data_IF_836820335054
#
_entry.id   IF_836820335054
#
_cell.length_a   1.000
_cell.length_b   1.000
_cell.length_c   1.000
_cell.angle_alpha   90.00
_cell.angle_beta   90.00
_cell.angle_gamma   90.00
#
_symmetry.space_group_name_H-M   'P 1'
#
loop_
_entity.id
_entity.type
_entity.pdbx_description
1 polymer ?
#
# COMPACT_ATOMS: atom_id res chain seq x y z
N UNK A 1 4.33 10.61 -23.37
CA UNK A 1 3.96 9.15 -22.48
C UNK A 1 4.58 8.55 -21.70
N UNK A 2 3.53 8.40 -20.92
CA UNK A 2 3.82 7.83 -19.62
C UNK A 2 3.90 5.99 -20.05
N UNK A 3 4.86 5.25 -19.50
CA UNK A 3 5.08 4.36 -19.66
C UNK A 3 3.83 3.34 -19.64
N UNK A 4 3.78 2.25 -20.11
CA UNK A 4 2.57 1.30 -20.01
C UNK A 4 2.45 0.49 -18.35
N UNK A 5 1.79 0.49 -18.08
CA UNK A 5 1.58 0.20 -16.42
C UNK A 5 2.24 -1.63 -16.78
N UNK A 6 2.99 -1.90 -15.26
CA UNK A 6 3.62 -3.10 -15.67
C UNK A 6 2.70 -4.25 -15.54
N UNK A 7 2.59 -5.44 -16.05
CA UNK A 7 1.73 -6.59 -15.86
C UNK A 7 2.17 -7.51 -14.40
N UNK A 8 1.29 -8.25 -13.98
CA UNK A 8 1.42 -8.90 -12.48
C UNK A 8 2.79 -9.60 -12.40
N UNK A 9 2.93 -10.29 -13.81
CA UNK A 9 4.20 -11.01 -14.14
C UNK A 9 5.74 -10.26 -13.60
N UNK A 10 5.31 -9.40 -14.20
CA UNK A 10 6.52 -8.00 -14.28
C UNK A 10 6.79 -7.88 -13.01
N UNK A 11 5.73 -7.37 -12.29
CA UNK A 11 5.53 -7.00 -10.73
C UNK A 11 6.33 -7.90 -10.21
N UNK A 12 5.81 -9.39 -9.72
CA UNK A 12 6.27 -10.16 -8.95
C UNK A 12 7.51 -10.18 -9.55
N UNK A 13 8.02 -10.44 -10.54
CA UNK A 13 9.83 -10.81 -11.04
C UNK A 13 10.57 -9.73 -10.10
N UNK A 14 10.03 -8.39 -10.55
CA UNK A 14 10.42 -7.02 -9.99
C UNK A 14 11.19 -7.62 -8.57
N UNK A 15 9.65 -7.61 -8.01
CA UNK A 15 9.82 -7.77 -6.47
C UNK A 15 10.74 -8.60 -5.79
N UNK A 16 10.62 -10.06 -6.58
CA UNK A 16 11.89 -11.23 -6.06
C UNK A 16 13.26 -11.04 -6.52
N UNK A 17 13.16 -9.70 -7.44
CA UNK A 17 14.86 -9.59 -7.73
C UNK A 17 15.41 -8.59 -6.68
N UNK A 18 14.30 -7.72 -6.15
CA UNK A 18 14.79 -6.54 -4.89
C UNK A 18 14.92 -7.30 -3.81
N UNK A 19 14.03 -8.24 -2.97
CA UNK A 19 13.91 -8.88 -2.06
C UNK A 19 15.59 -9.19 -1.25
N UNK A 20 16.53 -9.69 -2.42
CA UNK A 20 17.75 -9.56 -1.23
C UNK A 20 18.46 -8.37 -1.27
N UNK A 21 18.06 -7.21 -1.65
CA UNK A 21 18.46 -6.18 -1.36
C UNK A 21 18.26 -5.36 -0.06
N UNK A 22 17.18 -5.87 0.13
CA UNK A 22 17.11 -5.36 2.13
C UNK A 22 17.91 -6.13 3.20
N UNK A 23 18.10 -5.44 3.97
CA UNK A 23 19.07 -5.98 4.99
C UNK A 23 18.08 -6.82 6.22
N UNK A 24 18.47 -7.59 6.61
CA UNK A 24 17.60 -8.22 8.07
C UNK A 24 17.28 -7.27 8.52
N UNK A 25 15.73 -7.12 8.86
CA UNK A 25 15.36 -5.67 10.54
C UNK A 25 15.30 -4.75 9.17
N UNK A 26 15.52 -4.44 8.42
CA UNK A 26 15.32 -3.12 7.48
C UNK A 26 13.56 -3.18 7.16
N UNK A 27 12.66 -1.61 7.69
CA UNK A 27 11.63 -1.74 7.73
C UNK A 27 11.08 -1.61 6.24
N UNK A 28 11.74 -1.68 5.42
CA UNK A 28 10.98 -1.16 3.98
C UNK A 28 10.96 -2.65 3.73
N UNK A 29 12.17 -3.30 3.96
CA UNK A 29 12.02 -4.79 3.73
C UNK A 29 10.83 -6.02 4.22
N UNK A 30 10.49 -5.13 5.36
CA UNK A 30 9.37 -5.96 6.42
C UNK A 30 8.42 -5.16 5.65
N UNK A 31 7.63 -4.22 5.15
CA UNK A 31 6.55 -4.16 4.11
C UNK A 31 6.88 -4.98 2.85
N UNK A 32 7.78 -4.91 2.39
CA UNK A 32 8.12 -5.60 1.26
C UNK A 32 7.78 -7.00 0.98
N UNK A 33 8.45 -7.80 1.99
CA UNK A 33 8.09 -8.89 2.11
C UNK A 33 6.48 -9.14 1.99
N UNK A 34 5.99 -8.80 2.67
CA UNK A 34 4.17 -9.13 3.17
C UNK A 34 3.25 -8.68 1.94
N UNK A 35 3.82 -7.21 1.42
CA UNK A 35 3.50 -6.77 0.12
C UNK A 35 3.69 -8.12 -1.01
N UNK A 36 5.06 -8.70 -1.01
CA UNK A 36 4.88 -9.61 -1.83
C UNK A 36 3.64 -10.95 -1.77
N UNK A 37 3.56 -11.24 -0.81
CA UNK A 37 2.68 -11.88 -0.59
C UNK A 37 1.56 -12.34 -0.83
N UNK A 38 0.72 -10.41 -0.57
CA UNK A 38 -0.05 -9.99 -1.28
C UNK A 38 -0.18 -9.98 -2.67
N UNK A 39 0.60 -9.75 -3.57
CA UNK A 39 0.70 -9.90 -4.76
C UNK A 39 0.47 -11.05 -5.30
N UNK A 40 1.39 -12.00 -4.69
CA UNK A 40 1.49 -13.41 -5.27
C UNK A 40 -0.08 -14.27 -5.39
N UNK A 41 -1.01 -13.92 -4.04
CA UNK A 41 -1.50 -14.36 -3.98
C UNK A 41 -3.08 -13.74 -4.50
N UNK A 42 -2.74 -12.48 -5.26
CA UNK A 42 -3.90 -11.97 -6.54
C UNK A 42 -3.25 -12.15 -7.68
N UNK A 43 -2.36 -12.78 -7.91
CA UNK A 43 -1.85 -13.12 -9.01
C UNK A 43 -2.59 -15.05 -9.26
N UNK A 44 -2.87 -15.76 -8.22
CA UNK A 44 -3.11 -16.69 -8.21
C UNK A 44 -4.74 -16.65 -8.34
N UNK A 45 -5.32 -15.62 -7.96
CA UNK A 45 -6.52 -15.42 -8.13
C UNK A 45 -7.17 -14.85 -9.29
N UNK A 46 -6.43 -14.16 -9.71
CA UNK A 46 -6.35 -13.72 -11.23
C UNK A 46 -7.01 -15.04 -12.25
N UNK A 47 -5.59 -16.15 -11.91
CA UNK A 47 -5.77 -17.22 -12.58
C UNK A 47 -6.85 -17.75 -12.68
N UNK A 48 -7.47 -17.90 -11.59
CA UNK A 48 -8.45 -18.79 -10.84
C UNK A 48 -9.77 -18.14 -11.54
N UNK A 49 -10.20 -16.89 -11.95
CA UNK A 49 -10.86 -15.94 -12.53
C UNK A 49 -12.19 -15.63 -11.33
N UNK A 50 -11.28 -15.36 -10.13
CA UNK A 50 -11.96 -14.97 -8.81
C UNK A 50 -12.56 -13.68 -9.28
N UNK A 51 -11.97 -12.58 -9.84
CA UNK A 51 -13.03 -11.72 -9.68
C UNK A 51 -13.14 -11.16 -11.19
N UNK A 52 -14.56 -10.37 -11.55
CA UNK A 52 -15.15 -10.30 -12.00
C UNK A 52 -14.97 -9.57 -13.24
N UNK A 53 -13.93 -8.76 -13.40
CA UNK A 53 -13.39 -7.99 -14.64
C UNK A 53 -11.81 -8.52 -14.25
N UNK A 54 -11.33 -9.50 -14.49
CA UNK A 54 -9.70 -9.94 -14.54
C UNK A 54 -8.54 -9.14 -15.14
N UNK A 55 -8.84 -9.07 -16.83
CA UNK A 55 -8.55 -7.88 -17.13
C UNK A 55 -7.78 -6.08 -16.42
N UNK A 56 -9.34 -5.70 -16.18
CA UNK A 56 -9.41 -4.37 -15.13
C UNK A 56 -8.54 -4.76 -14.01
N UNK A 57 -8.68 -5.76 -13.43
CA UNK A 57 -8.17 -6.11 -12.00
C UNK A 57 -6.45 -6.02 -11.96
N UNK A 58 -5.85 -6.29 -13.15
CA UNK A 58 -4.89 -6.38 -13.56
C UNK A 58 -3.88 -5.65 -14.10
N UNK A 59 -4.64 -4.32 -14.76
CA UNK A 59 -4.29 -2.94 -14.92
C UNK A 59 -4.10 -2.21 -13.18
N UNK A 60 -4.95 -2.39 -13.13
CA UNK A 60 -5.26 -1.47 -11.60
C UNK A 60 -3.92 -2.37 -10.61
N UNK A 61 -3.94 -3.73 -10.08
CA UNK A 61 -2.76 -4.29 -9.93
C UNK A 61 -1.19 -3.52 -9.98
N UNK A 62 -0.91 -3.81 -11.54
CA UNK A 62 0.30 -2.88 -12.36
C UNK A 62 0.40 -1.58 -12.02
N UNK A 63 -0.12 -0.29 -11.65
CA UNK A 63 -0.51 0.27 -11.66
C UNK A 63 -0.83 0.63 -10.18
N UNK A 64 -1.01 0.03 -9.51
CA UNK A 64 -0.74 0.09 -7.67
C UNK A 64 0.82 -0.38 -7.33
N UNK A 65 0.96 -1.64 -7.83
CA UNK A 65 2.55 -1.87 -7.68
C UNK A 65 3.50 -0.91 -8.33
N UNK A 66 3.00 -0.42 -9.18
CA UNK A 66 4.37 0.25 -9.76
C UNK A 66 4.42 1.55 -9.26
N UNK A 67 3.48 2.00 -8.54
CA UNK A 67 3.59 3.68 -7.46
C UNK A 67 4.72 3.07 -5.96
N UNK A 68 4.63 1.89 -5.44
CA UNK A 68 5.27 1.66 -4.42
C UNK A 68 7.03 1.19 -5.43
N UNK A 69 6.49 0.49 -6.46
CA UNK A 69 8.37 0.49 -6.92
C UNK A 69 8.80 1.49 -7.58
N UNK A 70 7.76 2.75 -8.27
CA UNK A 70 8.51 3.83 -8.39
C UNK A 70 9.40 4.67 -7.21
N UNK A 71 9.18 4.27 -5.45
CA UNK A 71 9.13 5.04 -4.28
C UNK A 71 10.49 4.88 -3.93
N UNK A 72 10.22 3.26 -4.51
CA UNK A 72 11.71 2.10 -4.03
C UNK A 72 12.91 2.62 -4.99
N UNK A 73 12.34 2.74 -6.33
CA UNK A 73 13.55 3.26 -7.18
C UNK A 73 14.23 4.93 -7.14
N UNK A 74 13.18 6.02 -6.55
CA UNK A 74 13.33 6.89 -6.09
C UNK A 74 14.53 7.03 -5.00
N UNK A 75 14.30 6.70 -3.90
CA UNK A 75 14.65 5.96 -2.48
C UNK A 75 16.18 5.61 -2.97
N UNK A 76 16.24 4.93 -3.75
CA UNK A 76 17.69 4.19 -3.87
C UNK A 76 18.51 4.95 -4.97
N UNK A 77 17.57 6.44 -5.91
CA UNK A 77 18.39 7.12 -6.53
C UNK A 77 18.86 8.54 -5.93
N UNK A 78 18.26 8.35 -4.91
CA UNK A 78 18.64 9.75 -4.17
C UNK A 78 17.62 10.83 -4.53
N UNK A 79 16.22 10.57 -4.81
CA UNK A 79 15.55 11.46 -5.49
C UNK A 79 14.41 11.83 -4.06
N UNK A 80 13.26 13.08 -4.46
CA UNK A 80 12.74 13.37 -2.91
C UNK A 80 11.00 12.06 -3.09
N UNK A 81 11.03 11.78 -2.22
CA UNK A 81 9.67 10.94 -2.31
C UNK A 81 8.74 11.45 -2.03
N UNK A 82 7.30 10.94 -2.73
CA UNK A 82 6.36 11.03 -1.68
C UNK A 82 5.66 11.20 -0.44
N UNK A 83 5.19 12.68 0.13
CA UNK A 83 5.23 12.72 1.41
C UNK A 83 4.84 11.30 2.14
N UNK A 84 4.03 10.28 1.08
CA UNK A 84 3.42 9.38 2.04
C UNK A 84 4.70 8.28 2.30
N UNK A 85 5.43 8.11 1.56
CA UNK A 85 6.04 7.02 1.38
C UNK A 85 7.36 7.32 2.53
N UNK A 86 7.51 9.07 2.40
CA UNK A 86 9.16 9.51 3.48
C UNK A 86 9.21 8.67 4.21
N UNK A 87 8.62 8.61 5.62
CA UNK A 87 8.49 7.90 6.89
C UNK A 87 9.00 6.93 7.05
N UNK A 88 8.51 6.33 5.90
CA UNK A 88 9.26 4.55 6.33
C UNK A 88 9.97 4.45 5.59
N UNK A 89 11.12 5.17 4.47
CA UNK A 89 12.25 5.51 4.23
C UNK A 89 13.19 5.90 4.91
N UNK A 90 12.70 6.99 5.86
CA UNK A 90 13.85 7.90 6.60
C UNK A 90 13.60 6.96 7.54
N UNK A 91 13.15 6.31 8.31
CA UNK A 91 12.95 5.26 10.01
C UNK A 91 13.40 4.10 9.50
N UNK A 92 13.24 3.63 7.79
CA UNK A 92 13.49 1.70 7.99
C UNK A 92 14.78 0.94 8.90
N UNK A 93 15.30 1.59 9.33
CA UNK A 93 16.44 1.43 10.45
C UNK A 93 16.08 1.85 12.16
N UNK A 94 15.20 2.41 12.43
CA UNK A 94 15.08 3.37 14.20
C UNK A 94 15.33 2.43 14.81
N UNK A 95 16.03 2.41 15.71
CA UNK A 95 15.58 1.20 16.42
C UNK A 95 14.62 1.74 17.34
N UNK A 96 13.80 1.02 18.72
CA UNK A 96 12.59 0.85 18.85
C UNK A 96 11.87 1.20 18.25
N UNK A 97 11.50 0.68 16.77
CA UNK A 97 10.48 0.54 15.84
C UNK A 97 10.27 -0.90 15.82
N UNK A 98 8.96 -1.23 15.82
CA UNK A 98 8.70 -2.65 15.87
C UNK A 98 8.54 -2.89 14.35
N UNK A 99 8.85 -4.54 13.99
CA UNK A 99 8.65 -4.64 12.49
C UNK A 99 6.89 -4.52 12.10
N UNK A 100 6.16 -4.78 13.25
CA UNK A 100 4.70 -4.45 12.95
C UNK A 100 4.82 -3.30 12.21
N UNK A 101 5.14 -2.04 13.01
CA UNK A 101 4.79 -0.73 12.82
C UNK A 101 5.22 -0.40 11.26
N UNK A 102 6.23 -0.98 10.69
CA UNK A 102 7.17 -0.67 9.43
C UNK A 102 6.09 -1.70 8.66
N UNK A 103 5.41 -2.65 8.81
CA UNK A 103 4.40 -3.28 7.93
C UNK A 103 3.23 -2.11 7.42
N UNK A 104 2.68 -1.89 8.84
CA UNK A 104 1.34 -1.05 9.00
C UNK A 104 1.96 0.13 8.30
N UNK A 105 3.21 1.16 8.53
CA UNK A 105 3.03 2.40 7.80
C UNK A 105 3.61 2.04 6.08
N UNK A 106 3.93 0.86 6.09
CA UNK A 106 3.67 0.81 4.40
C UNK A 106 2.34 0.49 3.86
N UNK A 107 1.44 0.22 4.54
CA UNK A 107 0.27 -0.72 4.14
C UNK A 107 -0.59 1.03 4.19
N UNK A 108 -0.75 2.02 5.06
CA UNK A 108 -1.12 3.05 5.25
C UNK A 108 -0.41 3.83 3.96
N UNK A 109 0.56 3.94 3.94
CA UNK A 109 1.04 4.43 2.72
C UNK A 109 0.32 4.02 0.99
N UNK A 110 0.62 2.61 1.00
CA UNK A 110 0.21 1.72 0.28
C UNK A 110 -1.13 2.20 -0.18
N UNK A 111 -2.14 1.49 0.88
CA UNK A 111 -3.41 1.56 0.62
C UNK A 111 -4.02 3.04 0.32
N UNK A 112 -4.02 3.78 1.79
CA UNK A 112 -4.88 5.12 1.99
C UNK A 112 -4.23 6.08 0.61
N UNK A 113 -2.72 6.08 0.36
CA UNK A 113 -2.45 7.25 -0.93
C UNK A 113 -2.21 6.46 -1.88
N UNK A 114 -1.85 5.40 -2.23
CA UNK A 114 -1.25 4.84 -3.66
C UNK A 114 -2.76 4.19 -5.03
N UNK A 115 -3.17 3.57 -3.88
CA UNK A 115 -4.64 2.47 -4.09
C UNK A 115 -5.56 3.83 -4.90
N UNK A 116 -6.49 5.17 -4.09
CA UNK A 116 -6.90 5.37 -5.01
C UNK A 116 -6.50 6.48 -6.15
N UNK A 117 -5.27 6.61 -6.41
CA UNK A 117 -4.52 6.84 -7.63
C UNK A 117 -4.92 6.47 -8.60
N UNK A 118 -3.85 4.67 -7.81
CA UNK A 118 -3.90 4.04 -8.79
C UNK A 118 -5.48 3.38 -9.71
N UNK A 119 -6.53 3.17 -8.72
CA UNK A 119 -7.92 3.39 -9.07
C UNK A 119 -8.56 4.30 -10.06
N UNK A 120 -8.28 5.08 -9.77
CA UNK A 120 -8.48 6.48 -11.09
C UNK A 120 -7.96 6.83 -11.76
N UNK A 121 -6.30 6.11 -12.50
CA UNK A 121 -5.72 5.99 -13.28
C UNK A 121 -6.04 4.73 -14.36
N UNK A 122 -6.61 3.78 -13.58
CA UNK A 122 -6.96 2.50 -13.98
C UNK A 122 -8.31 2.91 -15.33
N UNK A 123 -9.15 3.42 -14.40
CA UNK A 123 -10.64 3.59 -15.15
C UNK A 123 -10.16 4.64 -16.33
N UNK A 124 -9.38 5.41 -15.95
CA UNK A 124 -9.08 6.77 -16.68
C UNK A 124 -8.44 6.14 -18.30
N UNK A 125 -7.82 5.16 -17.94
CA UNK A 125 -6.99 4.50 -19.04
C UNK A 125 -7.79 3.37 -19.63
N UNK A 126 -9.07 2.97 -19.13
CA UNK A 126 -10.32 1.91 -19.72
C UNK A 126 -11.14 2.75 -20.05
N UNK A 127 -11.18 3.96 -20.27
CA UNK A 127 -12.29 4.92 -20.29
C UNK A 127 -13.64 4.53 -19.41
N UNK A 128 -13.74 4.14 -18.09
CA UNK A 128 -14.41 3.66 -17.50
C UNK A 128 -15.09 4.57 -16.18
N UNK A 129 -15.81 4.42 -15.45
CA UNK A 129 -16.12 5.39 -14.19
C UNK A 129 -15.26 3.91 -13.06
N UNK A 130 -14.61 4.77 -12.14
CA UNK A 130 -14.17 4.48 -10.93
C UNK A 130 -15.05 3.59 -10.37
N UNK A 131 -16.25 3.65 -10.21
CA UNK A 131 -17.10 2.81 -9.61
C UNK A 131 -17.10 1.50 -10.40
N UNK A 132 -17.00 1.20 -11.97
CA UNK A 132 -16.34 -0.26 -12.10
C UNK A 132 -15.96 -0.98 -10.88
N UNK A 133 -14.66 -0.66 -10.98
CA UNK A 133 -13.58 -1.40 -9.76
C UNK A 133 -14.53 -1.65 -8.71
N UNK A 134 -15.71 -1.36 -8.07
CA UNK A 134 -16.15 -1.09 -6.88
C UNK A 134 -16.29 -3.49 -6.75
N UNK A 135 -16.78 -3.65 -7.27
CA UNK A 135 -16.93 -5.28 -6.92
C UNK A 135 -15.85 -6.01 -6.61
N UNK A 136 -15.15 -5.88 -7.41
CA UNK A 136 -13.16 -5.95 -7.12
C UNK A 136 -12.66 -5.64 -6.42
N UNK A 137 -12.58 -4.09 -6.16
CA UNK A 137 -11.98 -3.93 -4.70
C UNK A 137 -12.58 -3.94 -3.62
N UNK A 138 -13.71 -4.55 -3.55
CA UNK A 138 -14.43 -5.23 -1.94
C UNK A 138 -13.66 -7.04 -1.72
N UNK A 139 -13.82 -7.58 -3.39
CA UNK A 139 -13.29 -9.05 -3.39
C UNK A 139 -12.12 -8.89 -2.67
N UNK A 140 -10.97 -8.21 -3.10
CA UNK A 140 -9.53 -7.97 -2.46
C UNK A 140 -9.65 -7.63 -0.85
N UNK A 141 -10.80 -7.08 -0.39
CA UNK A 141 -10.69 -7.20 1.37
C UNK A 141 -10.50 -8.52 1.92
N UNK A 142 -11.48 -9.72 1.13
CA UNK A 142 -11.28 -10.93 1.95
C UNK A 142 -10.56 -11.62 2.09
N UNK A 143 -9.07 -11.19 0.88
CA UNK A 143 -7.72 -11.31 0.28
C UNK A 143 -7.06 -11.11 1.39
N UNK A 144 -6.93 -9.58 1.53
CA UNK A 144 -6.08 -9.15 2.47
C UNK A 144 -6.25 -9.08 4.03
N UNK A 145 -8.05 -9.95 4.20
CA UNK A 145 -7.91 -10.00 6.08
C UNK A 145 -7.56 -11.69 5.98
N UNK A 146 -7.16 -12.62 4.92
CA UNK A 146 -6.21 -13.81 4.85
C UNK A 146 -4.63 -13.45 5.41
N UNK A 147 -4.59 -12.41 4.83
CA UNK A 147 -2.70 -12.01 5.08
C UNK A 147 -2.69 -11.16 6.09
N UNK A 148 -3.57 -10.50 6.85
CA UNK A 148 -3.46 -9.50 8.03
C UNK A 148 -3.21 -10.83 8.82
N UNK A 149 -4.29 -12.00 8.96
CA UNK A 149 -4.14 -12.83 10.19
C UNK A 149 -3.05 -13.32 10.24
N UNK A 150 -2.10 -13.80 9.03
CA UNK A 150 -1.30 -14.76 8.73
C UNK A 150 0.15 -13.81 9.38
N UNK A 151 0.19 -12.43 8.87
CA UNK A 151 0.99 -11.57 9.24
C UNK A 151 0.92 -10.95 10.99
N UNK A 152 0.31 -10.84 11.38
CA UNK A 152 -0.49 -10.86 12.76
C UNK A 152 1.19 -12.09 13.64
N UNK A 153 -0.18 -13.18 13.07
CA UNK A 153 0.48 -14.53 13.40
C UNK A 153 2.22 -14.92 13.62
N UNK A 154 2.78 -14.00 12.20
CA UNK A 154 4.06 -14.05 12.00
C UNK A 154 4.93 -13.05 12.89
N UNK A 155 4.23 -11.63 13.26
CA UNK A 155 4.77 -10.91 13.65
C UNK A 155 4.40 -10.30 15.15
N UNK A 156 3.57 -10.85 15.63
CA UNK A 156 2.90 -10.24 16.76
C UNK A 156 3.69 -11.05 17.71
N UNK A 157 4.30 -9.87 18.96
CA UNK A 157 5.19 -10.85 20.09
C UNK A 157 4.04 -11.87 21.13
N UNK A 158 4.28 -12.55 21.73
CA UNK A 158 3.66 -12.64 22.85
C UNK A 158 2.90 -12.24 23.29
N UNK A 159 1.12 -12.63 23.78
CA UNK A 159 0.64 -11.38 24.46
C UNK A 159 1.06 -11.04 25.85
N UNK A 160 1.84 -11.83 26.24
CA UNK A 160 2.80 -11.64 27.72
C UNK A 160 3.82 -10.76 27.75
N UNK A 161 4.57 -10.72 26.32
CA UNK A 161 5.91 -9.50 26.32
C UNK A 161 5.17 -8.58 25.59
N UNK A 162 3.84 -8.75 24.70
CA UNK A 162 3.81 -7.41 24.02
C UNK A 162 3.45 -5.64 24.99
N UNK A 163 4.27 -4.95 24.81
CA UNK A 163 4.21 -3.74 25.09
C UNK A 163 3.04 -2.89 25.18
N UNK A 164 1.88 -2.52 25.67
CA UNK A 164 1.10 -1.39 25.99
C UNK A 164 1.05 -0.68 24.65
N UNK A 165 2.01 0.27 24.59
CA UNK A 165 2.12 1.04 23.43
C UNK A 165 1.90 0.27 22.13
N UNK A 166 2.52 -0.79 21.86
CA UNK A 166 2.78 -1.69 20.42
C UNK A 166 0.83 -1.84 20.75
N UNK A 167 0.37 -2.37 21.58
CA UNK A 167 -0.65 -3.37 21.50
C UNK A 167 -1.73 -2.04 21.31
N UNK A 168 -1.75 -0.98 21.33
CA UNK A 168 -2.60 0.51 20.99
C UNK A 168 -2.21 0.42 20.17
N UNK A 169 -1.41 1.00 19.46
CA UNK A 169 -0.96 1.07 18.02
C UNK A 169 -1.49 -0.01 16.85
N UNK A 170 -1.79 -1.12 17.26
CA UNK A 170 -2.23 -2.19 16.87
C UNK A 170 -3.80 -2.25 16.48
N UNK A 171 -4.62 -1.51 17.98
CA UNK A 171 -5.86 -1.55 17.98
C UNK A 171 -6.23 -0.45 17.07
N UNK A 172 -5.86 0.91 17.03
CA UNK A 172 -5.97 1.96 16.23
C UNK A 172 -6.07 2.09 14.64
N UNK A 173 -4.92 1.28 14.26
CA UNK A 173 -5.03 0.77 12.50
C UNK A 173 -5.46 -0.65 12.11
N UNK A 174 -6.71 -0.51 11.32
CA UNK A 174 -7.54 -1.23 10.58
C UNK A 174 -7.49 -1.20 9.07
N UNK A 175 -7.08 -2.54 8.35
CA UNK A 175 -7.11 -2.62 7.04
C UNK A 175 -8.12 -2.19 6.64
N UNK A 176 -9.38 -2.51 7.26
CA UNK A 176 -11.35 -2.23 6.12
C UNK A 176 -11.39 -0.64 6.56
N UNK A 177 -10.47 0.00 7.84
CA UNK A 177 -11.16 1.48 7.88
C UNK A 177 -10.07 2.00 6.45
N UNK A 178 -8.66 1.41 6.65
CA UNK A 178 -8.16 2.04 5.23
C UNK A 178 -8.41 1.98 4.14
N UNK A 179 -9.04 0.81 3.67
CA UNK A 179 -9.83 0.68 2.45
C UNK A 179 -10.91 1.24 2.06
N UNK A 180 -11.85 1.48 3.49
CA UNK A 180 -12.80 2.63 3.18
C UNK A 180 -12.73 3.83 2.74
N UNK A 181 -11.33 4.52 3.39
CA UNK A 181 -11.09 5.83 3.57
C UNK A 181 -10.17 5.83 1.94
N UNK A 182 -9.93 4.62 1.21
CA UNK A 182 -9.23 4.54 -0.14
C UNK A 182 -10.42 5.00 -0.96
N UNK A 183 -11.49 4.09 -0.62
CA UNK A 183 -12.61 4.22 -1.20
C UNK A 183 -12.95 5.62 -1.43
N UNK A 184 -13.28 6.72 -0.29
CA UNK A 184 -13.94 7.73 -0.02
C UNK A 184 -12.81 8.37 -0.90
N UNK A 185 -11.69 7.73 -0.82
CA UNK A 185 -10.89 9.00 -1.70
C UNK A 185 -10.52 8.96 -2.98
N UNK A 186 -11.04 7.53 -3.80
CA UNK A 186 -11.77 7.61 -4.95
C UNK A 186 -12.45 8.25 -5.24
N UNK A 187 -14.05 8.63 -4.47
CA UNK A 187 -14.90 9.03 -4.90
C UNK A 187 -14.51 10.61 -4.86
N UNK A 188 -13.68 11.21 -4.04
CA UNK A 188 -13.35 12.31 -4.06
C UNK A 188 -12.56 12.77 -5.07
N UNK A 189 -11.38 12.22 -5.68
CA UNK A 189 -10.79 12.10 -6.95
C UNK A 189 -11.80 12.76 -8.03
N UNK A 190 -12.77 11.19 -8.16
CA UNK A 190 -13.29 11.38 -9.24
C UNK A 190 -14.36 12.96 -9.65
N UNK A 191 -14.82 13.17 -8.03
CA UNK A 191 -16.00 14.34 -8.21
C UNK A 191 -15.26 15.23 -8.46
N UNK A 192 -13.91 15.85 -8.44
CA UNK A 192 -12.90 16.75 -8.56
C UNK A 192 -11.85 16.90 -9.93
N UNK A 193 -12.57 15.95 -10.51
CA UNK A 193 -11.96 15.36 -11.93
C UNK A 193 -11.91 16.60 -12.78
N UNK A 194 -13.45 17.41 -12.85
CA UNK A 194 -13.65 18.65 -13.78
C UNK A 194 -12.80 19.96 -13.10
N UNK A 195 -11.98 20.49 -12.42
CA UNK A 195 -11.35 20.97 -11.48
C UNK A 195 -10.62 20.82 -11.29
N UNK A 196 -8.98 21.07 -12.17
CA UNK A 196 -7.95 19.96 -12.13
C UNK A 196 -7.14 21.42 -10.39
N UNK A 197 -6.86 22.38 -10.13
CA UNK A 197 -6.53 23.19 -9.55
C UNK A 197 -7.03 22.45 -7.71
N UNK A 198 -8.22 22.09 -7.63
CA UNK A 198 -9.07 21.24 -6.52
C UNK A 198 -8.86 20.10 -6.82
N UNK A 199 -8.49 18.96 -7.63
CA UNK A 199 -7.74 17.69 -7.61
C UNK A 199 -6.31 17.58 -6.78
N UNK A 200 -5.59 18.47 -7.46
CA UNK A 200 -4.21 18.60 -7.32
C UNK A 200 -3.93 19.02 -5.65
N UNK A 201 -5.08 19.74 -5.07
CA UNK A 201 -5.08 20.44 -3.88
C UNK A 201 -5.29 18.84 -2.90
N UNK A 202 -6.29 18.49 -3.04
CA UNK A 202 -6.30 17.19 -2.87
C UNK A 202 -5.92 15.78 -2.64
N UNK A 203 -5.12 15.53 -3.62
CA UNK A 203 -3.51 14.86 -3.78
C UNK A 203 -2.99 15.29 -3.05
N UNK A 204 -2.18 16.55 -2.92
CA UNK A 204 -1.29 17.30 -2.02
C UNK A 204 -1.58 16.66 -0.50
N UNK A 205 -2.43 17.14 -0.77
CA UNK A 205 -3.30 17.04 0.77
C UNK A 205 -3.28 15.49 1.39
N UNK A 206 -3.85 14.56 0.51
CA UNK A 206 -3.67 12.82 0.68
C UNK A 206 -2.04 12.69 1.17
N UNK A 207 -1.14 12.98 0.47
CA UNK A 207 0.23 12.51 0.08
C UNK A 207 0.66 12.96 2.02
N UNK A 208 0.43 14.31 1.98
CA UNK A 208 0.83 15.14 3.56
C UNK A 208 0.18 14.10 4.45
N UNK A 209 -1.28 13.71 4.63
CA UNK A 209 -1.90 13.60 5.33
C UNK A 209 -1.63 11.78 6.11
N UNK A 210 -1.24 11.19 4.89
CA UNK A 210 -0.97 9.71 4.81
C UNK A 210 0.59 9.78 5.44
N UNK A 211 1.44 10.45 5.08
CA UNK A 211 2.54 10.92 5.37
C UNK A 211 2.79 11.16 7.04
N UNK A 212 1.63 12.12 7.65
CA UNK A 212 1.95 12.70 8.66
C UNK A 212 1.51 11.43 9.89
N UNK A 213 0.63 10.30 8.75
CA UNK A 213 0.16 9.06 9.97
C UNK A 213 1.06 7.79 9.86
N UNK A 214 1.50 7.98 8.82
CA UNK A 214 2.97 6.95 8.67
C UNK A 214 4.09 7.19 9.78
N UNK A 215 4.37 8.48 10.32
CA UNK A 215 5.21 8.91 10.98
C UNK A 215 4.97 8.36 12.73
N UNK A 216 3.22 8.85 12.92
CA UNK A 216 3.01 8.58 14.27
C UNK A 216 2.84 6.99 14.10
N UNK A 217 2.66 6.14 13.01
CA UNK A 217 2.85 4.67 12.93
C UNK A 217 3.99 4.15 13.59
N UNK A 218 5.32 5.09 12.97
CA UNK A 218 6.58 4.47 13.55
C UNK A 218 7.38 5.38 14.80
N UNK A 219 6.13 5.79 15.56
CA UNK A 219 6.66 6.15 16.92
C UNK A 219 7.36 5.41 17.82
N UNK A 220 8.60 5.48 18.27
CA UNK A 220 9.21 4.34 18.92
C UNK A 220 8.59 3.63 20.32
N UNK A 221 8.70 2.25 20.23
CA UNK A 221 8.04 2.06 21.48
C UNK A 221 9.06 1.33 22.43
N UNK A 222 9.70 1.71 23.21
CA UNK A 222 10.53 0.96 24.24
C UNK A 222 10.22 -0.11 24.18
N UNK A 223 10.55 -1.26 24.04
CA UNK A 223 10.11 -2.43 24.22
C UNK A 223 11.45 -3.51 25.08
#
# INVERSE_FOLDING_TARGET
MTAPAPTVDQVLARMRELAPAFAPGDGVGVFHRMYLTVTELVAARLADGFFADPPALALLDGLFAGRYLAAVDAAAAGQQLAACWRPLFELRTRAGVHPLQFALAGMNAHIEHDLPLAVVDAARGLGRDPESFRTDFHRVNDLLAQVEAQVRQELLPDPEQAAEPLLHVLGVWSIDRARDAAWASVLALRGLRAVPPAYQAFEAALDGSVGMVSRALLTPVDL
#
